data_IF_684259373900
#
_entry.id   IF_684259373900
#
_cell.length_a   1.000
_cell.length_b   1.000
_cell.length_c   1.000
_cell.angle_alpha   90.00
_cell.angle_beta   90.00
_cell.angle_gamma   90.00
#
_symmetry.space_group_name_H-M   'P 1'
#
loop_
_entity.id
_entity.type
_entity.pdbx_description
1 polymer ?
#
# COMPACT_ATOMS: atom_id res chain seq x y z
N UNK A 1 -1.69 15.38 -10.12
CA UNK A 1 -2.14 14.08 -10.98
C UNK A 1 -3.67 12.73 -10.62
N UNK A 2 -4.01 12.16 -11.74
CA UNK A 2 -5.12 11.93 -11.30
C UNK A 2 -5.13 10.75 -10.93
N UNK A 3 -5.64 10.20 -10.11
CA UNK A 3 -5.68 8.54 -9.45
C UNK A 3 -7.16 8.05 -9.93
N UNK A 4 -6.73 6.33 -10.08
CA UNK A 4 -8.06 5.70 -10.52
C UNK A 4 -8.10 4.60 -8.95
N UNK A 5 -8.92 3.85 -9.07
CA UNK A 5 -8.62 2.67 -7.58
C UNK A 5 -9.36 1.86 -8.32
N UNK A 6 -9.11 0.67 -8.09
CA UNK A 6 -9.61 -0.74 -8.69
C UNK A 6 -9.56 -2.03 -6.96
N UNK A 7 -10.67 -2.42 -6.79
CA UNK A 7 -11.64 -3.27 -6.22
C UNK A 7 -12.58 -3.72 -5.95
N UNK A 8 -12.95 -4.50 -5.01
CA UNK A 8 -14.40 -4.86 -4.88
C UNK A 8 -15.49 -4.24 -3.55
N UNK A 9 -16.26 -4.27 -3.92
CA UNK A 9 -17.36 -3.62 -3.21
C UNK A 9 -18.47 -4.48 -2.85
N UNK A 10 -19.23 -4.80 -1.96
CA UNK A 10 -20.62 -5.04 -1.79
C UNK A 10 -21.97 -4.23 -2.76
N UNK A 11 -22.63 -5.38 -3.39
CA UNK A 11 -23.90 -4.27 -3.92
C UNK A 11 -24.79 -4.04 -2.49
N UNK A 12 -24.47 -3.30 -1.63
CA UNK A 12 -24.49 -2.61 -0.17
C UNK A 12 -24.34 -1.43 -0.10
N UNK A 13 -25.09 -0.43 1.09
CA UNK A 13 -25.23 0.68 1.20
C UNK A 13 -23.89 1.49 1.19
N UNK A 14 -22.36 0.69 1.86
CA UNK A 14 -21.67 1.04 2.16
C UNK A 14 -20.91 1.03 0.36
N UNK A 15 -21.24 -0.14 -0.08
CA UNK A 15 -20.63 0.21 -1.58
C UNK A 15 -20.89 1.19 -2.44
N UNK A 16 -22.14 1.30 -1.88
CA UNK A 16 -23.17 3.03 -2.75
C UNK A 16 -21.79 3.86 -1.93
N UNK A 17 -21.77 4.18 -0.83
CA UNK A 17 -21.10 5.28 0.05
C UNK A 17 -19.99 5.45 -0.85
N UNK A 18 -19.34 4.46 -0.49
CA UNK A 18 -17.27 4.23 -0.87
C UNK A 18 -17.58 4.97 -2.76
N UNK A 19 -18.18 4.70 -3.38
CA UNK A 19 -18.36 4.69 -4.90
C UNK A 19 -18.60 6.24 -4.99
N UNK A 20 -19.44 6.62 -4.48
CA UNK A 20 -19.95 8.15 -4.37
C UNK A 20 -18.60 8.87 -3.49
N UNK A 21 -18.30 8.35 -2.42
CA UNK A 21 -16.71 9.29 -1.84
C UNK A 21 -15.63 9.30 -3.30
N UNK A 22 -15.76 7.87 -3.76
CA UNK A 22 -14.19 8.44 -5.02
C UNK A 22 -14.92 9.15 -6.08
N UNK A 23 -16.30 9.69 -6.04
CA UNK A 23 -16.56 10.43 -7.36
C UNK A 23 -16.62 11.93 -6.76
N UNK A 24 -16.95 11.97 -5.56
CA UNK A 24 -16.64 13.49 -4.67
C UNK A 24 -15.08 14.12 -4.88
N UNK A 25 -14.12 12.54 -4.28
CA UNK A 25 -12.92 13.18 -4.94
C UNK A 25 -12.27 13.36 -5.93
N UNK A 26 -12.66 12.92 -7.46
CA UNK A 26 -12.48 13.06 -8.64
C UNK A 26 -11.49 11.67 -8.77
N UNK A 27 -11.71 10.59 -8.11
CA UNK A 27 -10.79 9.47 -8.21
C UNK A 27 -11.62 8.61 -9.16
N UNK A 28 -11.02 8.26 -10.25
CA UNK A 28 -11.87 7.00 -11.33
C UNK A 28 -12.15 5.95 -10.28
N UNK A 29 -13.26 5.91 -10.33
CA UNK A 29 -14.07 4.40 -10.07
C UNK A 29 -13.97 3.16 -10.86
N UNK A 30 -12.92 2.24 -10.42
CA UNK A 30 -13.05 0.87 -11.35
C UNK A 30 -12.98 0.07 -10.53
N UNK A 31 -14.33 0.30 -9.10
CA UNK A 31 -14.62 -0.72 -8.28
C UNK A 31 -15.95 -1.85 -9.08
N UNK A 32 -15.39 -2.71 -8.96
CA UNK A 32 -16.63 -3.89 -9.23
C UNK A 32 -17.43 -4.29 -8.35
N UNK A 33 -18.77 -4.86 -8.47
CA UNK A 33 -19.50 -5.37 -7.54
C UNK A 33 -19.41 -6.60 -7.46
N UNK A 34 -19.62 -7.22 -6.15
CA UNK A 34 -19.71 -8.70 -5.35
C UNK A 34 -21.02 -9.06 -5.04
N UNK A 35 -21.37 -10.14 -4.93
CA UNK A 35 -22.40 -10.77 -4.11
C UNK A 35 -22.42 -10.59 -2.56
N UNK A 36 -21.18 -10.62 -2.18
CA UNK A 36 -20.69 -10.73 -0.59
C UNK A 36 -20.79 -9.04 -0.03
N UNK A 37 -20.49 -8.63 1.35
CA UNK A 37 -21.13 -7.38 1.70
C UNK A 37 -19.68 -6.88 1.30
N UNK A 38 -19.94 -5.23 1.27
CA UNK A 38 -18.38 -4.61 1.50
C UNK A 38 -17.88 -4.99 2.60
N UNK A 39 -16.11 -4.94 2.46
CA UNK A 39 -15.31 -4.99 3.61
C UNK A 39 -15.84 -3.72 4.64
N UNK A 40 -15.76 -4.31 6.04
CA UNK A 40 -15.64 -3.10 7.04
C UNK A 40 -14.51 -3.42 8.33
N UNK A 41 -14.35 -2.48 8.50
CA UNK A 41 -13.57 -3.17 10.30
C UNK A 41 -13.91 -1.82 11.44
N UNK A 42 -14.05 -2.41 12.32
CA UNK A 42 -14.75 -1.59 13.09
C UNK A 42 -13.13 -1.33 14.38
N UNK A 43 -13.18 -0.02 15.06
CA UNK A 43 -11.94 0.24 15.20
C UNK A 43 -12.02 0.63 16.64
N UNK A 44 -11.33 0.14 17.56
CA UNK A 44 -11.79 0.16 18.78
C UNK A 44 -10.46 0.83 19.77
N UNK A 45 -10.54 2.12 20.16
CA UNK A 45 -9.70 3.21 20.23
C UNK A 45 -9.78 3.07 22.01
N UNK A 46 -8.31 2.98 22.65
CA UNK A 46 -8.34 3.05 24.15
C UNK A 46 -8.25 4.08 24.94
N UNK A 47 -8.39 4.71 26.16
CA UNK A 47 -7.85 6.12 26.14
C UNK A 47 -6.31 6.38 26.65
N UNK A 48 -5.41 5.18 26.28
CA UNK A 48 -4.27 5.41 25.58
C UNK A 48 -3.45 5.21 24.39
N UNK A 49 -4.50 5.77 23.07
CA UNK A 49 -4.54 6.08 21.98
C UNK A 49 -4.40 4.57 21.29
N UNK A 50 -4.68 3.30 21.79
CA UNK A 50 -3.90 2.12 21.45
C UNK A 50 -5.59 1.53 20.56
N UNK A 51 -5.37 1.20 19.47
CA UNK A 51 -5.99 0.59 18.67
C UNK A 51 -6.76 -0.63 18.02
N UNK A 52 -7.07 -1.56 18.47
CA UNK A 52 -7.64 -2.71 17.93
C UNK A 52 -8.91 -2.64 16.91
N UNK A 53 -8.50 -3.55 15.89
CA UNK A 53 -9.08 -3.59 14.38
C UNK A 53 -10.13 -4.91 14.49
N UNK A 54 -10.90 -4.85 14.62
CA UNK A 54 -11.49 -6.09 13.70
C UNK A 54 -11.90 -6.30 12.64
N UNK A 55 -11.19 -6.38 11.57
CA UNK A 55 -11.69 -6.11 9.87
C UNK A 55 -12.60 -7.30 9.33
N UNK A 56 -13.18 -7.06 8.88
CA UNK A 56 -14.08 -7.90 7.83
C UNK A 56 -13.45 -7.98 6.31
N UNK A 57 -12.86 -8.38 5.49
CA UNK A 57 -12.57 -7.89 4.06
C UNK A 57 -13.29 -8.04 3.05
N UNK A 58 -14.50 -9.01 3.62
CA UNK A 58 -15.99 -8.47 2.60
C UNK A 58 -15.94 -9.05 0.93
N UNK A 59 -16.38 -8.35 0.11
CA UNK A 59 -16.19 -8.04 -1.37
C UNK A 59 -14.65 -8.25 -1.89
N UNK A 60 -13.94 -7.34 -1.33
CA UNK A 60 -12.81 -7.11 -2.00
C UNK A 60 -11.44 -8.74 -1.71
N UNK A 61 -11.85 -10.09 -0.97
CA UNK A 61 -11.50 -11.13 -1.20
C UNK A 61 -11.81 -11.38 -2.67
N UNK A 62 -13.18 -11.06 -3.67
CA UNK A 62 -13.16 -12.01 -4.55
C UNK A 62 -12.95 -10.92 -5.17
N UNK A 63 -12.06 -9.43 -5.59
CA UNK A 63 -10.64 -9.44 -6.47
C UNK A 63 -10.46 -10.50 -7.39
N UNK A 64 -10.33 -10.57 -8.48
CA UNK A 64 -9.71 -11.40 -9.33
C UNK A 64 -9.06 -10.99 -10.56
N UNK A 65 -8.07 -11.54 -11.47
CA UNK A 65 -7.79 -11.10 -12.86
C UNK A 65 -8.58 -10.58 -13.70
N UNK A 66 -9.69 -10.62 -13.81
CA UNK A 66 -11.04 -10.39 -14.76
C UNK A 66 -11.28 -9.03 -14.71
N UNK A 67 -11.16 -8.19 -13.20
CA UNK A 67 -11.61 -7.00 -12.47
C UNK A 67 -10.32 -5.98 -12.69
N UNK A 68 -8.81 -6.50 -13.22
CA UNK A 68 -8.11 -5.60 -13.60
C UNK A 68 -8.40 -5.19 -15.05
N UNK A 69 -8.96 -3.50 -14.51
CA UNK A 69 -8.65 -2.54 -15.67
C UNK A 69 -7.29 -2.20 -16.38
N UNK A 70 -6.99 -3.00 -17.61
CA UNK A 70 -5.88 -3.42 -17.85
C UNK A 70 -5.27 -1.55 -18.33
N UNK A 71 -6.35 -1.29 -19.19
CA UNK A 71 -5.91 -0.01 -20.05
C UNK A 71 -5.49 1.09 -19.02
N UNK A 72 -5.72 1.08 -17.60
CA UNK A 72 -5.78 1.88 -16.42
C UNK A 72 -4.56 1.64 -16.06
N UNK A 73 -3.67 0.36 -16.01
CA UNK A 73 -2.51 0.21 -15.26
C UNK A 73 -1.50 0.39 -16.73
N UNK A 74 -1.91 0.31 -17.72
CA UNK A 74 -0.74 0.66 -19.49
C UNK A 74 -0.66 1.69 -19.14
N UNK A 75 -1.44 3.01 -18.85
CA UNK A 75 -1.27 4.52 -19.08
C UNK A 75 -1.00 5.29 -17.76
N UNK A 76 -0.70 4.57 -16.83
CA UNK A 76 -0.28 4.77 -15.66
C UNK A 76 1.10 5.59 -15.18
N UNK A 77 1.26 6.46 -14.39
CA UNK A 77 3.24 6.38 -13.89
C UNK A 77 2.92 5.27 -12.99
N UNK A 78 2.63 5.02 -11.81
CA UNK A 78 2.49 4.16 -11.03
C UNK A 78 1.20 3.56 -11.17
N UNK A 79 1.64 2.03 -10.58
CA UNK A 79 0.55 1.19 -10.01
C UNK A 79 1.19 0.67 -9.08
N UNK A 80 0.46 1.17 -7.80
CA UNK A 80 0.66 1.22 -6.71
C UNK A 80 -0.18 -0.18 -5.90
N UNK A 81 -0.02 -1.06 -4.77
CA UNK A 81 -0.87 -2.00 -4.36
C UNK A 81 -0.36 -2.06 -2.86
N UNK A 82 -1.03 -2.93 -1.88
CA UNK A 82 -0.87 -3.34 -0.48
C UNK A 82 -1.06 -4.49 -0.73
N UNK A 83 -0.08 -5.14 0.58
CA UNK A 83 -0.04 -5.97 1.23
C UNK A 83 -1.60 -7.27 1.93
N UNK A 84 -2.26 -6.38 1.95
CA UNK A 84 -3.77 -6.62 1.87
C UNK A 84 -3.67 -7.56 0.50
N UNK A 85 -3.82 -6.67 -0.77
CA UNK A 85 -3.89 -7.70 -1.63
C UNK A 85 -3.11 -8.97 -1.82
N UNK A 86 -3.01 -9.47 -0.53
CA UNK A 86 -2.15 -10.90 -1.07
C UNK A 86 -2.79 -12.01 0.10
N UNK A 87 -4.01 -11.85 0.34
CA UNK A 87 -4.91 -12.63 1.06
C UNK A 87 -5.21 -13.82 0.59
N UNK A 88 -5.85 -13.50 -0.60
CA UNK A 88 -6.34 -14.92 -1.41
C UNK A 88 -6.14 -15.08 -2.93
N UNK A 89 -5.92 -16.34 -3.06
CA UNK A 89 -5.17 -16.82 -4.60
C UNK A 89 -5.16 -16.07 -5.77
N UNK A 90 -6.87 -15.23 -5.55
CA UNK A 90 -7.45 -14.67 -6.71
C UNK A 90 -6.77 -13.26 -6.86
N UNK A 91 -6.57 -12.49 -5.13
CA UNK A 91 -5.92 -11.42 -5.08
C UNK A 91 -4.56 -11.11 -5.46
N UNK A 92 -3.90 -12.76 -5.25
CA UNK A 92 -2.33 -12.76 -5.72
C UNK A 92 -2.71 -12.55 -7.13
N UNK A 93 -3.28 -13.48 -7.84
CA UNK A 93 -3.40 -13.60 -9.33
C UNK A 93 -3.86 -12.32 -10.19
N UNK A 94 -4.72 -11.26 -10.03
CA UNK A 94 -4.94 -10.08 -9.97
C UNK A 94 -3.97 -9.23 -10.29
N UNK A 95 -3.03 -9.18 -8.51
CA UNK A 95 -1.90 -8.20 -8.34
C UNK A 95 -1.04 -8.92 -9.27
N UNK A 96 -0.69 -10.25 -9.20
CA UNK A 96 0.50 -10.04 -10.68
C UNK A 96 0.01 -9.88 -12.25
N UNK A 97 -1.49 -10.36 -12.69
CA UNK A 97 -1.76 -9.72 -13.48
C UNK A 97 -1.16 -8.24 -14.07
N UNK A 98 -1.75 -7.40 -13.07
CA UNK A 98 -1.42 -5.72 -13.21
C UNK A 98 -0.29 -5.79 -13.40
N UNK A 99 0.66 -6.38 -12.56
CA UNK A 99 2.29 -6.11 -12.58
C UNK A 99 2.76 -6.25 -13.87
N UNK A 100 2.44 -7.29 -14.34
CA UNK A 100 2.96 -8.09 -15.54
C UNK A 100 2.49 -7.12 -16.97
N UNK A 101 1.49 -6.52 -16.61
CA UNK A 101 0.69 -5.20 -17.60
C UNK A 101 1.89 -3.95 -17.38
N UNK A 102 2.02 -3.64 -15.87
CA UNK A 102 3.19 -2.16 -15.49
C UNK A 102 4.20 -2.60 -16.03
N UNK A 103 4.94 -3.87 -15.95
CA UNK A 103 6.06 -3.99 -16.31
C UNK A 103 6.16 -3.78 -18.06
N UNK A 104 5.62 -4.77 -19.03
CA UNK A 104 5.01 -4.21 -20.14
C UNK A 104 5.26 -3.13 -20.30
N UNK A 105 4.64 -2.23 -19.93
CA UNK A 105 4.62 -0.74 -20.80
C UNK A 105 5.34 0.54 -19.80
N UNK A 106 6.36 -0.08 -18.91
CA UNK A 106 7.02 1.00 -18.30
C UNK A 106 6.29 1.54 -16.96
N UNK A 107 5.78 1.01 -17.01
CA UNK A 107 4.79 1.23 -15.44
C UNK A 107 5.66 1.14 -14.12
N UNK A 108 5.94 1.84 -13.35
CA UNK A 108 6.18 1.62 -12.12
C UNK A 108 5.96 1.33 -10.81
N UNK A 109 6.02 0.13 -10.16
CA UNK A 109 5.35 -0.61 -9.58
C UNK A 109 5.84 -0.39 -8.29
N UNK A 110 4.84 0.15 -6.98
CA UNK A 110 5.26 1.03 -5.96
C UNK A 110 3.92 -0.44 -5.04
N UNK A 111 4.65 -0.48 -3.98
CA UNK A 111 4.15 -1.75 -2.93
C UNK A 111 4.54 -1.15 -1.29
N UNK A 112 3.05 -0.92 -0.72
CA UNK A 112 2.97 -0.69 0.62
C UNK A 112 2.80 -2.00 1.66
N UNK A 113 3.91 -2.31 2.19
CA UNK A 113 3.32 -3.94 2.90
C UNK A 113 2.89 -3.81 3.75
N UNK A 114 1.95 -2.62 4.25
CA UNK A 114 0.62 -2.13 4.92
C UNK A 114 0.14 -3.21 6.39
N UNK A 115 0.76 -4.54 6.43
CA UNK A 115 0.32 -5.04 7.50
C UNK A 115 1.60 -5.79 8.30
N UNK A 116 2.19 -5.90 9.54
CA UNK A 116 2.94 -6.47 10.05
C UNK A 116 2.62 -8.59 10.32
N UNK A 117 1.33 -8.64 10.48
CA UNK A 117 0.60 -10.13 10.26
C UNK A 117 0.99 -10.51 9.17
N UNK A 118 0.45 -9.99 7.95
CA UNK A 118 0.15 -10.18 6.41
C UNK A 118 1.68 -10.29 6.19
N UNK A 119 3.31 -9.69 6.59
CA UNK A 119 4.50 -9.84 6.76
C UNK A 119 4.94 -11.60 7.46
N UNK A 120 4.52 -11.56 8.62
CA UNK A 120 4.31 -12.63 9.10
C UNK A 120 3.73 -14.26 8.28
N UNK A 121 2.97 -13.52 7.72
CA UNK A 121 2.84 -14.68 6.62
C UNK A 121 3.07 -14.83 5.34
N UNK A 122 3.31 -14.16 4.97
CA UNK A 122 3.96 -14.22 3.56
C UNK A 122 5.38 -12.98 3.29
N UNK A 123 5.99 -13.88 4.39
CA UNK A 123 7.70 -13.04 4.52
C UNK A 123 8.22 -13.25 3.09
N UNK A 124 8.27 -14.68 2.67
CA UNK A 124 9.25 -14.93 1.52
C UNK A 124 8.76 -14.49 0.22
N UNK A 125 7.40 -14.33 -0.22
CA UNK A 125 6.73 -14.37 -1.02
C UNK A 125 6.58 -11.94 -1.21
N UNK A 126 6.99 -12.01 -0.44
CA UNK A 126 7.07 -10.65 0.14
C UNK A 126 8.44 -10.37 -0.36
N UNK A 127 9.21 -10.53 0.08
CA UNK A 127 10.70 -10.66 -0.44
C UNK A 127 10.71 -10.76 -1.64
N UNK A 128 10.25 -11.79 -2.39
CA UNK A 128 10.34 -12.37 -3.76
C UNK A 128 9.76 -11.23 -4.63
N UNK A 129 8.67 -10.58 -4.24
CA UNK A 129 7.80 -9.28 -5.20
C UNK A 129 8.67 -8.28 -5.23
N UNK A 130 9.31 -8.27 -3.70
CA UNK A 130 9.83 -6.58 -3.89
C UNK A 130 11.66 -6.46 -4.85
N UNK A 131 12.44 -7.84 -4.71
CA UNK A 131 13.60 -7.96 -5.24
C UNK A 131 12.79 -8.16 -6.80
N UNK A 132 11.96 -9.04 -6.88
CA UNK A 132 11.75 -9.05 -8.45
C UNK A 132 10.86 -8.20 -9.75
N UNK A 133 10.10 -7.44 -8.65
CA UNK A 133 8.88 -6.51 -9.08
C UNK A 133 8.90 -5.13 -8.70
N UNK A 134 9.34 -5.22 -7.56
CA UNK A 134 9.10 -3.65 -7.38
C UNK A 134 10.10 -2.26 -7.49
N UNK A 135 9.38 -1.75 -7.75
CA UNK A 135 10.96 -0.01 -7.85
C UNK A 135 11.24 0.69 -6.63
N UNK A 136 9.18 0.64 -5.77
CA UNK A 136 9.13 1.40 -4.53
C UNK A 136 8.53 0.22 -3.21
N UNK A 137 8.86 0.57 -2.41
CA UNK A 137 8.45 -0.42 -1.29
C UNK A 137 8.84 0.37 -0.51
N UNK A 138 7.25 0.50 0.61
CA UNK A 138 7.05 1.31 1.85
C UNK A 138 6.80 0.01 2.79
N UNK A 139 7.27 0.51 3.87
CA UNK A 139 7.08 -0.43 5.13
C UNK A 139 7.45 0.61 6.48
N UNK A 140 6.58 -0.27 7.39
CA UNK A 140 6.44 0.81 8.75
C UNK A 140 7.87 0.15 9.72
N UNK A 141 8.13 0.84 10.45
CA UNK A 141 9.36 -0.23 11.46
C UNK A 141 8.69 -1.13 12.10
N UNK A 142 7.59 -1.58 12.25
CA UNK A 142 7.40 -2.45 12.62
C UNK A 142 7.45 -3.92 11.93
N UNK A 143 6.37 -3.29 10.50
CA UNK A 143 6.35 -4.35 8.84
C UNK A 143 8.34 -4.45 8.97
N UNK A 144 9.48 -3.39 8.61
CA UNK A 144 10.54 -3.82 8.32
C UNK A 144 11.08 -5.00 9.37
N UNK A 145 10.63 -4.70 10.49
CA UNK A 145 11.62 -5.67 11.53
C UNK A 145 11.01 -6.85 11.44
N UNK A 146 9.78 -7.12 11.24
CA UNK A 146 8.84 -8.77 11.15
C UNK A 146 9.91 -9.07 9.42
N UNK A 147 9.92 -8.27 8.35
CA UNK A 147 10.62 -8.81 7.12
C UNK A 147 12.03 -8.92 7.39
N UNK A 148 13.08 -8.28 8.40
CA UNK A 148 14.27 -8.56 8.24
C UNK A 148 15.20 -9.07 9.54
N UNK A 149 14.27 -9.39 10.30
CA UNK A 149 14.65 -9.72 11.36
C UNK A 149 15.57 -9.09 12.33
N UNK A 150 15.08 -7.83 12.27
CA UNK A 150 16.10 -6.77 12.68
C UNK A 150 15.15 -5.43 13.24
N UNK A 151 15.79 -4.98 14.60
CA UNK A 151 15.26 -3.88 15.09
C UNK A 151 15.58 -2.67 15.25
N UNK A 152 16.74 -2.53 13.66
CA UNK A 152 17.44 -1.38 13.63
C UNK A 152 16.57 -0.84 12.37
N UNK A 153 15.55 0.22 12.37
CA UNK A 153 15.08 0.57 10.91
C UNK A 153 15.61 1.31 9.69
N UNK A 154 17.28 1.70 10.83
CA UNK A 154 17.96 2.05 9.74
C UNK A 154 18.51 0.98 8.48
N UNK A 155 18.98 -0.34 9.41
CA UNK A 155 19.40 -1.28 8.59
C UNK A 155 18.56 -2.25 8.04
N UNK A 156 16.93 -2.25 8.19
CA UNK A 156 16.01 -2.72 7.97
C UNK A 156 16.07 -1.91 6.40
N UNK A 157 16.05 -0.77 6.48
CA UNK A 157 15.92 0.48 5.29
C UNK A 157 16.87 -0.43 4.36
N UNK A 158 18.35 0.33 4.95
CA UNK A 158 19.32 -0.55 4.22
C UNK A 158 19.93 -2.34 3.32
N UNK A 159 18.37 -2.76 4.02
CA UNK A 159 18.37 -4.12 3.73
C UNK A 159 16.92 -4.16 2.33
N UNK A 160 16.56 -3.50 2.92
CA UNK A 160 15.66 -3.39 1.49
C UNK A 160 15.95 -2.46 -0.12
N UNK A 161 16.72 -1.57 0.63
CA UNK A 161 17.31 -0.82 -0.74
C UNK A 161 18.13 -1.74 -1.46
N UNK A 162 18.47 -2.89 -0.66
CA UNK A 162 19.08 -3.87 -2.02
C UNK A 162 18.44 -4.61 -3.10
N UNK A 163 17.02 -4.61 -2.28
CA UNK A 163 16.03 -5.60 -3.08
C UNK A 163 15.22 -4.85 -4.47
N UNK A 164 15.49 -3.31 -4.11
CA UNK A 164 14.34 -2.15 -5.13
C UNK A 164 15.68 -1.18 -5.61
N UNK A 165 14.69 -0.39 -6.32
CA UNK A 165 15.38 1.40 -6.46
C UNK A 165 15.37 2.16 -5.16
N UNK A 166 13.96 1.72 -4.97
CA UNK A 166 13.46 2.82 -3.53
C UNK A 166 12.82 2.22 -2.50
N UNK A 167 13.82 2.61 -1.35
CA UNK A 167 12.59 1.74 -0.12
C UNK A 167 12.63 2.93 1.14
N UNK A 168 11.38 2.75 1.50
CA UNK A 168 10.82 3.81 2.63
C UNK A 168 10.94 3.02 4.06
N UNK A 169 11.57 3.23 5.01
CA UNK A 169 10.64 2.72 6.47
C UNK A 169 10.61 3.75 7.31
N UNK A 170 9.34 3.88 6.95
CA UNK A 170 8.15 4.79 8.10
C UNK A 170 8.50 4.71 9.72
N UNK A 171 9.67 5.38 10.50
CA UNK A 171 10.02 4.93 12.01
C UNK A 171 8.89 6.23 12.63
N UNK A 172 7.53 6.51 12.25
CA UNK A 172 7.05 7.01 13.50
C UNK A 172 7.44 8.43 13.66
N UNK A 173 7.06 8.70 14.61
CA UNK A 173 7.56 10.20 15.22
C UNK A 173 8.86 10.19 15.34
N UNK A 174 10.13 9.78 14.86
CA UNK A 174 11.45 10.11 14.50
C UNK A 174 11.56 10.24 12.87
N UNK A 175 10.75 10.42 12.07
CA UNK A 175 10.51 10.34 10.87
C UNK A 175 10.62 8.84 9.86
N UNK A 176 11.70 9.21 8.58
CA UNK A 176 11.64 8.31 8.36
C UNK A 176 13.13 8.16 7.49
N UNK A 177 13.86 6.33 7.16
CA UNK A 177 14.38 6.30 6.35
C UNK A 177 14.01 6.10 5.06
N UNK A 178 14.72 6.98 3.63
CA UNK A 178 14.96 6.57 2.23
C UNK A 178 15.90 5.79 1.73
N UNK A 179 16.05 4.93 1.16
CA UNK A 179 17.25 3.93 1.04
C UNK A 179 16.73 4.85 -1.05
N UNK A 180 17.77 5.39 -1.61
CA UNK A 180 17.55 5.66 -2.86
C UNK A 180 18.66 5.31 -3.72
N UNK A 181 18.91 4.66 -4.32
CA UNK A 181 19.73 3.65 -5.72
C UNK A 181 21.09 3.77 -4.46
N UNK A 182 20.75 2.90 -3.14
CA UNK A 182 21.36 2.32 -2.35
C UNK A 182 21.89 3.17 -1.46
N UNK A 183 21.96 4.68 -1.66
CA UNK A 183 22.25 5.98 -0.67
C UNK A 183 21.27 6.26 0.23
N UNK A 184 21.13 6.55 1.45
CA UNK A 184 20.45 6.75 2.84
C UNK A 184 20.46 7.63 3.13
N UNK A 185 18.94 8.48 3.08
CA UNK A 185 18.31 9.96 3.49
C UNK A 185 17.46 9.17 4.98
N UNK A 186 17.69 10.44 5.58
CA UNK A 186 16.85 10.26 6.96
C UNK A 186 16.57 11.97 6.83
N UNK A 187 14.83 11.45 6.90
CA UNK A 187 13.67 12.38 6.65
C UNK A 187 12.81 12.39 7.82
N UNK A 188 13.36 14.15 8.79
CA UNK A 188 12.80 13.92 10.10
C UNK A 188 11.06 14.72 9.68
N UNK A 189 10.34 14.77 10.67
CA UNK A 189 9.08 14.54 10.76
C UNK A 189 8.83 16.05 10.56
N UNK A 190 8.15 16.81 9.71
CA UNK A 190 7.82 17.95 9.34
C UNK A 190 5.97 17.91 10.23
N UNK A 191 5.42 18.69 11.03
CA UNK A 191 4.26 19.02 11.30
C UNK A 191 3.76 18.86 13.26
N UNK A 192 2.70 18.75 13.69
CA UNK A 192 2.65 18.66 15.02
C UNK A 192 3.30 17.46 15.64
N UNK A 193 3.86 17.90 16.85
CA UNK A 193 4.27 17.03 17.73
C UNK A 193 3.47 15.90 18.34
N UNK A 194 2.00 16.16 18.89
CA UNK A 194 1.02 15.21 19.22
C UNK A 194 -0.03 15.19 18.02
N UNK A 195 -0.05 14.53 17.08
CA UNK A 195 -1.44 14.23 16.33
C UNK A 195 -2.46 13.44 16.86
N UNK A 196 -3.75 13.92 16.94
CA UNK A 196 -4.60 13.57 16.96
C UNK A 196 -5.25 12.04 16.42
N UNK A 197 -5.13 11.89 15.67
CA UNK A 197 -5.68 10.51 14.85
C UNK A 197 -3.89 9.78 13.76
N UNK A 198 -3.89 8.73 13.65
CA UNK A 198 -2.79 8.30 13.23
C UNK A 198 -3.09 7.07 12.03
N UNK A 199 -4.64 7.26 11.88
CA UNK A 199 -5.55 6.35 10.88
C UNK A 199 -4.88 6.78 9.76
N UNK A 200 -4.61 6.27 8.50
CA UNK A 200 -4.13 6.36 7.55
C UNK A 200 -2.89 7.28 7.24
N UNK A 201 -2.05 7.65 8.25
CA UNK A 201 -1.11 8.40 7.99
C UNK A 201 0.68 7.37 7.08
N UNK A 202 0.09 5.98 7.21
CA UNK A 202 0.86 5.71 6.16
C UNK A 202 0.63 5.44 4.74
N UNK A 203 -0.99 5.39 4.08
CA UNK A 203 -0.91 5.38 3.25
C UNK A 203 -1.17 7.01 2.64
N UNK A 204 -1.37 7.97 3.65
CA UNK A 204 -1.33 9.39 3.31
C UNK A 204 0.36 9.86 2.88
N UNK A 205 1.68 9.18 3.59
CA UNK A 205 2.64 9.09 3.15
C UNK A 205 3.26 8.62 2.08
N UNK A 206 2.60 7.60 2.04
CA UNK A 206 2.56 7.00 -0.26
C UNK A 206 2.25 8.05 -0.72
N UNK A 207 1.17 8.36 -0.84
CA UNK A 207 0.45 9.34 -1.62
C UNK A 207 1.25 10.01 -1.60
N UNK A 208 1.49 11.03 -0.72
CA UNK A 208 2.70 12.10 -0.94
C UNK A 208 3.85 12.39 -1.45
N UNK A 209 4.51 10.60 -1.18
CA UNK A 209 5.66 10.11 -1.75
C UNK A 209 5.43 10.47 -3.22
N UNK A 210 4.32 9.49 -3.74
CA UNK A 210 4.15 9.19 -5.44
C UNK A 210 3.04 10.76 -5.81
N UNK A 211 3.18 11.13 -5.01
CA UNK A 211 2.74 12.69 -5.31
C UNK A 211 3.51 13.93 -6.20
N UNK A 212 4.87 13.38 -5.23
CA UNK A 212 6.17 14.34 -5.56
C UNK A 212 6.91 13.79 -6.28
N UNK A 213 7.21 12.38 -6.98
CA UNK A 213 7.66 11.89 -7.74
C UNK A 213 6.74 12.21 -9.32
N UNK A 214 5.41 12.34 -9.17
CA UNK A 214 4.23 12.88 -10.29
C UNK A 214 4.81 14.27 -11.16
N UNK A 215 5.30 15.16 -9.95
CA UNK A 215 5.85 16.80 -9.69
C UNK A 215 7.29 16.89 -10.95
N UNK A 216 7.55 15.51 -10.58
CA UNK A 216 9.17 15.97 -10.82
C UNK A 216 10.22 16.74 -9.38
N UNK A 217 9.63 16.29 -8.22
CA UNK A 217 10.25 16.86 -7.10
C UNK A 217 11.35 15.56 -6.85
N UNK A 218 12.50 16.05 -6.65
CA UNK A 218 13.20 15.27 -5.93
C UNK A 218 13.38 14.67 -4.26
#
# INVERSE_FOLDING_TARGET
PRSSLGGKVGSDEYGDIYKERLASLGVKDNLERSSNVTGSSIILITPDSERTMNTYLGANRDYNPNDVVEDEVRKADFFHFTGYMWDTPNQKEAVRKAMGIAKANGVRISFDIADQFAVGRYRDSFLELVESSCDIVFANKEEARVMFDNYDPYECCKSMGKLCETAIVKNGKKGSFISYKREIHEIPVMGPETPVDTTGAGDTYAAGFLYGLCKGMD
#
